data_IF_273038313935
#
_entry.id   IF_273038313935
#
_cell.length_a   1.000
_cell.length_b   1.000
_cell.length_c   1.000
_cell.angle_alpha   90.00
_cell.angle_beta   90.00
_cell.angle_gamma   90.00
#
_symmetry.space_group_name_H-M   'P 1'
#
loop_
_entity.id
_entity.type
_entity.pdbx_description
1 polymer ?
#
# COMPACT_ATOMS: atom_id res chain seq x y z
N UNK A 1 16.19 -19.41 -50.82
CA UNK A 1 15.37 -19.05 -49.78
C UNK A 1 15.73 -19.37 -49.02
N UNK A 2 15.42 -18.23 -47.47
CA UNK A 2 15.57 -18.90 -46.52
C UNK A 2 14.90 -19.35 -45.80
N UNK A 3 15.02 -20.49 -44.67
CA UNK A 3 14.66 -21.01 -44.09
C UNK A 3 13.59 -20.33 -43.01
N UNK A 4 12.41 -19.77 -43.06
CA UNK A 4 11.87 -19.52 -41.78
C UNK A 4 11.87 -20.54 -40.79
N UNK A 5 12.74 -19.90 -40.04
CA UNK A 5 12.49 -20.54 -38.20
C UNK A 5 11.15 -20.29 -37.98
N UNK A 6 10.27 -21.36 -38.20
CA UNK A 6 8.82 -21.31 -36.97
C UNK A 6 9.39 -20.95 -35.60
N UNK A 7 8.40 -19.76 -35.11
CA UNK A 7 8.68 -19.33 -34.12
C UNK A 7 8.15 -20.89 -33.00
N UNK A 8 9.04 -20.98 -31.78
CA UNK A 8 8.94 -22.16 -30.97
C UNK A 8 7.66 -22.00 -30.90
N UNK A 9 7.03 -23.23 -30.57
CA UNK A 9 5.80 -23.54 -29.91
C UNK A 9 5.44 -23.54 -28.23
N UNK A 10 5.27 -22.06 -28.01
CA UNK A 10 5.76 -21.78 -26.67
C UNK A 10 5.31 -22.45 -25.55
N UNK A 11 3.90 -23.16 -26.30
CA UNK A 11 3.20 -24.06 -25.19
C UNK A 11 3.97 -25.09 -24.53
N UNK A 12 5.42 -25.73 -25.28
CA UNK A 12 5.52 -26.48 -24.76
C UNK A 12 7.19 -26.04 -23.74
N UNK A 13 7.36 -24.91 -24.07
CA UNK A 13 8.55 -24.69 -22.95
C UNK A 13 8.10 -24.81 -21.87
N UNK A 14 9.13 -25.45 -20.49
CA UNK A 14 8.98 -25.23 -19.19
C UNK A 14 8.90 -23.42 -19.01
N UNK A 15 8.63 -23.13 -18.04
CA UNK A 15 8.65 -21.66 -17.44
C UNK A 15 10.10 -20.73 -17.39
N UNK A 16 10.82 -21.72 -16.83
CA UNK A 16 12.49 -21.19 -16.91
C UNK A 16 13.01 -21.43 -18.37
N UNK A 17 12.42 -22.33 -19.32
CA UNK A 17 13.26 -22.42 -20.53
C UNK A 17 12.73 -20.75 -21.51
N UNK A 18 11.26 -20.64 -21.30
CA UNK A 18 10.56 -19.65 -21.69
C UNK A 18 11.46 -18.02 -21.24
N UNK A 19 11.71 -18.30 -20.11
CA UNK A 19 12.87 -16.97 -19.67
C UNK A 19 13.85 -16.89 -20.46
N UNK A 20 14.57 -18.47 -19.79
CA UNK A 20 15.69 -18.32 -20.83
C UNK A 20 15.68 -17.70 -22.64
N UNK A 21 14.97 -18.29 -23.41
CA UNK A 21 14.57 -18.27 -24.69
C UNK A 21 14.32 -16.61 -24.40
N UNK A 22 13.38 -15.67 -23.87
CA UNK A 22 13.70 -14.21 -24.07
C UNK A 22 15.16 -13.44 -23.52
N UNK A 23 15.72 -14.19 -22.47
CA UNK A 23 17.05 -13.32 -22.19
C UNK A 23 18.17 -13.93 -23.88
N UNK A 24 18.11 -14.92 -23.89
CA UNK A 24 19.16 -14.82 -25.70
C UNK A 24 18.30 -14.27 -26.39
N UNK A 25 17.04 -13.86 -26.49
CA UNK A 25 17.37 -12.65 -27.75
C UNK A 25 16.74 -11.25 -27.32
N UNK A 26 17.33 -10.92 -26.16
CA UNK A 26 17.65 -10.02 -25.52
C UNK A 26 19.25 -9.70 -25.26
N UNK A 27 19.89 -10.91 -26.17
CA UNK A 27 21.70 -11.00 -25.88
C UNK A 27 22.50 -11.12 -24.79
N UNK A 28 21.97 -11.41 -24.06
CA UNK A 28 22.72 -12.69 -23.01
C UNK A 28 23.58 -13.55 -23.48
N UNK A 29 24.60 -13.90 -23.12
CA UNK A 29 25.36 -14.79 -23.79
C UNK A 29 25.17 -16.36 -23.20
N UNK A 30 25.08 -17.13 -24.28
CA UNK A 30 24.74 -18.14 -24.01
C UNK A 30 25.29 -19.05 -22.52
N UNK A 31 26.39 -18.74 -22.81
CA UNK A 31 27.30 -19.53 -21.58
C UNK A 31 26.88 -18.76 -20.47
N UNK A 32 26.20 -18.23 -20.13
CA UNK A 32 25.50 -17.20 -18.53
C UNK A 32 24.63 -18.18 -18.59
N UNK A 33 23.63 -18.39 -20.23
CA UNK A 33 21.90 -18.91 -20.08
C UNK A 33 22.13 -20.38 -18.96
N UNK A 34 22.87 -20.98 -19.84
CA UNK A 34 23.28 -22.25 -19.40
C UNK A 34 23.87 -22.82 -17.90
N UNK A 35 23.97 -21.49 -17.46
CA UNK A 35 24.03 -21.87 -15.77
C UNK A 35 22.71 -21.10 -14.63
N UNK A 36 21.92 -20.53 -15.62
CA UNK A 36 20.47 -20.15 -15.80
C UNK A 36 21.00 -19.19 -14.68
N UNK A 37 19.99 -19.04 -13.22
CA UNK A 37 20.00 -17.89 -12.44
C UNK A 37 21.72 -17.54 -11.77
N UNK A 38 22.41 -17.97 -11.62
CA UNK A 38 23.83 -17.90 -11.12
C UNK A 38 24.76 -17.22 -12.61
N UNK A 39 24.26 -17.70 -13.64
CA UNK A 39 25.06 -17.08 -14.87
C UNK A 39 24.69 -15.94 -15.35
N UNK A 40 23.26 -15.65 -14.99
CA UNK A 40 22.60 -14.51 -15.00
C UNK A 40 22.93 -13.49 -14.10
N UNK A 41 23.14 -13.85 -13.06
CA UNK A 41 23.83 -12.88 -11.80
C UNK A 41 25.23 -12.26 -12.16
N UNK A 42 25.97 -13.30 -12.57
CA UNK A 42 27.01 -12.93 -13.40
C UNK A 42 26.96 -11.73 -14.48
N UNK A 43 26.28 -11.86 -15.46
CA UNK A 43 26.11 -11.04 -16.42
C UNK A 43 25.44 -10.08 -15.89
N UNK A 44 24.78 -9.70 -15.18
CA UNK A 44 23.59 -8.54 -14.59
C UNK A 44 24.89 -7.45 -13.60
N UNK A 45 25.88 -8.26 -12.72
CA UNK A 45 26.93 -7.70 -11.90
C UNK A 45 27.81 -6.87 -13.24
N UNK A 46 28.16 -7.44 -13.95
CA UNK A 46 28.68 -6.59 -15.73
C UNK A 46 28.11 -5.55 -16.23
N UNK A 47 26.80 -5.72 -16.24
CA UNK A 47 26.10 -4.91 -17.13
C UNK A 47 24.84 -4.29 -16.57
N UNK A 48 25.19 -3.21 -15.05
CA UNK A 48 24.19 -3.33 -14.34
C UNK A 48 22.97 -2.16 -15.33
N UNK A 49 23.20 -1.19 -16.33
CA UNK A 49 22.52 -0.75 -17.07
C UNK A 49 21.54 -1.40 -17.61
N UNK A 50 21.39 -2.77 -18.10
CA UNK A 50 20.43 -3.47 -18.33
C UNK A 50 19.23 -3.82 -17.61
N UNK A 51 19.72 -3.55 -16.40
CA UNK A 51 18.56 -4.24 -15.46
C UNK A 51 17.25 -4.08 -15.93
N UNK A 52 16.49 -2.57 -16.00
CA UNK A 52 15.17 -2.86 -16.49
C UNK A 52 14.86 -3.55 -17.93
N UNK A 53 15.93 -3.94 -19.01
CA UNK A 53 15.36 -4.55 -19.94
C UNK A 53 15.32 -6.26 -19.44
N UNK A 54 16.51 -6.51 -18.89
CA UNK A 54 16.13 -8.17 -17.88
C UNK A 54 14.90 -8.19 -16.73
N UNK A 55 14.69 -7.70 -16.36
CA UNK A 55 13.62 -7.53 -15.53
C UNK A 55 12.11 -8.02 -16.34
N UNK A 56 12.48 -6.67 -17.31
CA UNK A 56 11.08 -6.94 -18.08
C UNK A 56 10.75 -8.05 -19.01
N UNK A 57 12.47 -8.33 -19.47
CA UNK A 57 12.10 -9.42 -20.04
C UNK A 57 11.75 -11.02 -19.51
N UNK A 58 12.34 -11.30 -17.96
CA UNK A 58 12.08 -12.25 -17.54
C UNK A 58 10.48 -12.29 -17.39
N UNK A 59 9.73 -11.48 -17.39
CA UNK A 59 8.05 -11.43 -16.81
C UNK A 59 7.45 -11.90 -18.38
N UNK A 60 6.08 -12.18 -18.48
CA UNK A 60 5.47 -12.76 -19.11
C UNK A 60 5.05 -11.74 -20.31
N UNK A 61 5.16 -11.64 -21.50
CA UNK A 61 4.82 -10.55 -22.22
C UNK A 61 3.20 -10.63 -22.84
N UNK A 62 2.78 -9.90 -22.83
CA UNK A 62 1.01 -9.66 -23.22
C UNK A 62 0.59 -10.72 -24.60
N UNK A 63 1.45 -11.36 -25.73
CA UNK A 63 1.68 -12.23 -25.73
C UNK A 63 1.41 -13.94 -25.37
N UNK A 64 2.61 -14.29 -24.51
CA UNK A 64 1.97 -15.27 -23.14
C UNK A 64 1.35 -15.14 -22.40
N UNK A 65 0.61 -14.08 -22.22
CA UNK A 65 -0.49 -13.53 -21.70
C UNK A 65 -2.14 -13.83 -22.29
N UNK A 66 -2.10 -13.81 -22.86
CA UNK A 66 -3.10 -13.89 -24.26
C UNK A 66 -3.89 -15.27 -24.95
N UNK A 67 -1.98 -15.92 -25.18
CA UNK A 67 -2.69 -17.43 -25.44
C UNK A 67 -3.31 -17.94 -24.25
N UNK A 68 -2.90 -17.44 -22.86
CA UNK A 68 -3.67 -18.35 -21.38
C UNK A 68 -4.90 -18.28 -21.48
N UNK A 69 -5.87 -17.11 -21.99
CA UNK A 69 -7.19 -16.52 -21.96
C UNK A 69 -8.10 -18.09 -22.54
N UNK A 70 -8.25 -19.36 -22.25
CA UNK A 70 -9.41 -20.08 -22.44
C UNK A 70 -10.16 -20.36 -21.49
N UNK A 71 -11.10 -20.12 -20.46
CA UNK A 71 -11.58 -20.79 -19.35
C UNK A 71 -12.04 -21.68 -19.17
N UNK A 72 -12.29 -22.71 -20.49
CA UNK A 72 -12.12 -23.65 -20.92
C UNK A 72 -11.03 -25.16 -20.30
N UNK A 73 -10.10 -24.62 -19.93
CA UNK A 73 -8.55 -25.25 -19.39
C UNK A 73 -8.40 -24.74 -18.57
N UNK A 74 -8.97 -25.40 -17.23
CA UNK A 74 -7.84 -25.34 -16.43
C UNK A 74 -6.35 -25.42 -15.77
N UNK A 75 -6.18 -26.35 -17.08
CA UNK A 75 -4.39 -26.11 -17.15
C UNK A 75 -3.71 -25.39 -17.26
N UNK A 76 -4.21 -24.71 -18.33
CA UNK A 76 -3.41 -23.58 -18.68
C UNK A 76 -3.18 -21.71 -18.31
N UNK A 77 -4.26 -22.11 -17.34
CA UNK A 77 -4.54 -21.11 -16.19
C UNK A 77 -3.46 -21.22 -15.19
N UNK A 78 -2.91 -22.31 -14.63
CA UNK A 78 -1.85 -23.02 -14.11
C UNK A 78 -0.59 -22.05 -14.39
N UNK A 79 -0.39 -22.54 -15.65
CA UNK A 79 1.19 -22.33 -16.37
C UNK A 79 1.38 -21.05 -16.35
N UNK A 80 0.27 -19.86 -16.61
CA UNK A 80 0.86 -18.64 -16.39
C UNK A 80 1.33 -18.41 -15.08
N UNK A 81 0.67 -18.88 -14.20
CA UNK A 81 0.82 -18.62 -12.65
C UNK A 81 2.44 -18.99 -11.90
N UNK A 82 2.73 -20.29 -12.79
CA UNK A 82 3.77 -21.09 -12.44
C UNK A 82 4.59 -19.81 -13.22
N UNK A 83 4.49 -19.75 -14.87
CA UNK A 83 5.50 -18.81 -15.41
C UNK A 83 5.60 -17.01 -13.87
N UNK A 84 4.60 -16.47 -13.74
CA UNK A 84 5.10 -15.31 -12.79
C UNK A 84 5.94 -15.90 -11.52
N UNK A 85 5.83 -17.34 -10.86
CA UNK A 85 6.39 -17.62 -9.30
C UNK A 85 7.92 -17.23 -10.27
N UNK A 86 7.79 -18.47 -11.40
CA UNK A 86 9.22 -19.04 -11.75
C UNK A 86 10.22 -16.98 -12.00
N UNK A 87 9.44 -16.31 -12.58
CA UNK A 87 10.04 -15.00 -12.47
C UNK A 87 10.07 -14.52 -11.67
N UNK A 88 9.33 -14.65 -10.62
CA UNK A 88 10.15 -13.91 -8.95
C UNK A 88 11.16 -14.32 -8.90
N UNK A 89 11.40 -15.71 -8.74
CA UNK A 89 12.48 -16.65 -8.33
C UNK A 89 13.44 -16.06 -8.82
N UNK A 90 13.58 -15.64 -10.43
CA UNK A 90 15.09 -14.90 -11.01
C UNK A 90 15.06 -13.19 -10.41
N UNK A 91 13.96 -12.85 -10.36
CA UNK A 91 14.61 -11.03 -9.84
C UNK A 91 14.83 -11.35 -8.17
N UNK A 92 14.41 -12.71 -7.76
CA UNK A 92 15.16 -12.55 -6.34
C UNK A 92 16.59 -13.13 -5.98
N UNK A 93 17.36 -13.79 -7.47
CA UNK A 93 18.20 -13.91 -7.45
C UNK A 93 18.97 -12.63 -7.67
N UNK A 94 18.18 -12.18 -8.99
CA UNK A 94 19.29 -11.01 -9.04
C UNK A 94 19.33 -9.52 -7.58
N UNK A 95 18.25 -9.99 -7.31
CA UNK A 95 18.30 -8.96 -5.87
C UNK A 95 19.25 -9.37 -4.52
N UNK A 96 19.69 -10.75 -4.68
CA UNK A 96 20.10 -10.90 -3.49
C UNK A 96 21.53 -11.88 -3.96
N UNK A 97 21.53 -11.89 -5.11
CA UNK A 97 23.02 -12.39 -5.76
C UNK A 97 23.67 -13.66 -5.35
N UNK A 98 22.72 -14.39 -4.56
CA UNK A 98 22.60 -15.54 -4.01
C UNK A 98 21.62 -16.19 -4.18
N UNK A 99 21.41 -17.31 -4.02
CA UNK A 99 20.39 -18.05 -3.66
C UNK A 99 19.38 -17.27 -2.54
N UNK A 100 17.83 -16.87 -2.67
CA UNK A 100 17.54 -16.09 -2.16
C UNK A 100 17.11 -16.74 -0.86
N UNK A 101 16.49 -18.07 -0.54
CA UNK A 101 16.18 -18.49 0.59
C UNK A 101 16.95 -18.49 1.75
N UNK A 102 18.14 -18.91 1.21
CA UNK A 102 19.66 -19.11 2.21
C UNK A 102 19.87 -17.17 2.51
N UNK A 103 19.28 -16.39 1.73
CA UNK A 103 19.56 -14.76 2.13
C UNK A 103 19.00 -14.52 2.72
N UNK A 104 17.52 -14.90 2.97
CA UNK A 104 16.51 -14.39 3.80
C UNK A 104 16.55 -15.07 4.68
N UNK A 105 16.95 -16.46 5.05
CA UNK A 105 17.23 -16.63 6.30
C UNK A 105 18.34 -16.52 7.14
N UNK A 106 19.23 -16.00 6.82
CA UNK A 106 20.15 -15.30 7.47
C UNK A 106 20.27 -13.76 7.77
N UNK A 107 19.39 -13.34 7.07
CA UNK A 107 18.44 -11.95 7.22
C UNK A 107 17.63 -12.11 8.70
N UNK A 108 16.75 -13.03 8.77
CA UNK A 108 15.95 -13.66 9.56
C UNK A 108 16.44 -12.94 10.98
N UNK A 109 17.57 -14.65 10.85
CA UNK A 109 18.59 -14.65 11.90
C UNK A 109 19.57 -13.55 12.35
N UNK A 110 19.97 -13.02 11.54
CA UNK A 110 20.16 -11.28 12.08
C UNK A 110 19.70 -10.71 12.80
N UNK A 111 18.53 -10.32 12.29
CA UNK A 111 17.02 -9.42 13.01
C UNK A 111 16.19 -9.92 14.30
N UNK A 112 16.48 -11.45 14.86
CA UNK A 112 15.97 -12.08 15.24
C UNK A 112 16.19 -11.96 16.93
N UNK A 113 15.02 -10.98 17.26
CA UNK A 113 14.76 -10.34 18.71
C UNK A 113 15.61 -8.54 18.87
N UNK A 114 15.66 -7.95 17.81
CA UNK A 114 16.32 -6.47 17.59
C UNK A 114 15.19 -6.29 17.16
N UNK A 115 13.79 -5.95 16.81
CA UNK A 115 12.78 -5.60 16.67
C UNK A 115 12.55 -3.87 17.00
N UNK A 116 12.91 -2.66 16.36
CA UNK A 116 12.95 -1.51 16.85
C UNK A 116 11.59 -1.00 17.10
N UNK A 117 10.09 -1.81 16.93
CA UNK A 117 8.74 -1.68 16.34
C UNK A 117 8.31 -2.87 16.90
N UNK A 118 7.43 -3.00 17.56
CA UNK A 118 7.44 -4.44 18.23
C UNK A 118 6.23 -5.04 16.78
N UNK A 119 4.94 -4.03 16.59
CA UNK A 119 4.05 -4.70 15.47
C UNK A 119 3.58 -5.95 15.36
N UNK A 120 3.84 -6.57 16.84
CA UNK A 120 2.64 -7.77 16.53
C UNK A 120 0.98 -7.53 16.77
N UNK A 121 0.65 -8.83 15.97
CA UNK A 121 -0.74 -8.34 15.59
C UNK A 121 -1.66 -9.24 17.05
N UNK A 122 -2.61 -9.03 16.89
CA UNK A 122 -3.72 -9.39 17.77
C UNK A 122 -4.77 -10.08 17.11
N UNK A 123 -5.12 -11.63 17.47
CA UNK A 123 -5.86 -11.89 17.73
C UNK A 123 -7.71 -11.32 17.66
N UNK A 124 -8.78 -12.14 17.56
CA UNK A 124 -9.96 -11.90 18.65
C UNK A 124 -10.12 -11.88 19.67
N UNK A 125 -10.20 -10.88 20.68
CA UNK A 125 -9.69 -11.46 22.27
C UNK A 125 -8.86 -11.69 22.78
N UNK A 126 -7.68 -10.95 21.80
CA UNK A 126 -6.28 -11.37 22.93
C UNK A 126 -6.28 -10.29 23.84
N UNK A 127 -5.44 -9.78 24.86
CA UNK A 127 -5.24 -8.47 25.54
C UNK A 127 -4.18 -7.75 25.31
N UNK A 128 -4.89 -6.86 25.50
CA UNK A 128 -3.78 -5.05 25.25
C UNK A 128 -4.20 -4.24 25.93
N UNK A 129 -2.99 -3.38 26.75
CA UNK A 129 -3.28 -2.17 27.52
C UNK A 129 -3.60 -1.36 26.41
N UNK A 130 -3.98 -0.35 27.09
CA UNK A 130 -4.33 1.39 26.90
C UNK A 130 -4.04 2.11 27.87
N UNK A 131 -3.18 3.08 27.57
CA UNK A 131 -2.48 3.95 28.92
C UNK A 131 -2.96 5.28 28.10
N UNK A 132 -3.74 6.34 28.79
CA UNK A 132 -4.37 7.48 28.17
C UNK A 132 -2.98 8.81 28.63
N UNK A 133 -2.22 8.40 29.37
CA UNK A 133 -0.49 8.97 29.55
C UNK A 133 0.49 9.15 28.46
N UNK A 134 0.19 8.15 27.70
CA UNK A 134 1.29 7.49 26.82
C UNK A 134 1.02 7.35 25.16
N UNK A 135 -0.63 7.02 25.44
CA UNK A 135 -1.25 7.10 23.95
C UNK A 135 -1.11 8.62 23.32
N UNK A 136 -1.35 8.85 21.85
CA UNK A 136 -1.20 9.91 21.00
C UNK A 136 -2.94 9.84 20.96
N UNK A 137 -3.29 9.02 20.48
CA UNK A 137 -4.56 9.02 20.12
C UNK A 137 -5.84 7.71 20.86
N UNK A 138 -7.00 8.12 20.69
CA UNK A 138 -7.72 6.48 21.65
C UNK A 138 -7.78 5.20 20.96
N UNK A 139 -6.86 5.17 19.77
CA UNK A 139 -7.17 3.97 19.15
C UNK A 139 -5.76 3.32 19.62
N UNK A 140 -4.68 3.57 19.93
CA UNK A 140 -3.90 3.04 20.46
C UNK A 140 -3.44 2.15 21.35
N UNK A 141 -3.15 0.97 21.18
CA UNK A 141 -2.72 0.11 22.23
C UNK A 141 -0.84 -0.42 22.50
N UNK A 142 -0.61 -1.38 23.62
CA UNK A 142 0.34 -2.16 23.27
C UNK A 142 0.35 -3.53 23.38
N UNK A 143 0.59 -4.40 23.34
CA UNK A 143 0.54 -6.11 24.23
C UNK A 143 0.95 -6.16 25.25
N UNK A 144 0.76 -7.41 25.83
CA UNK A 144 1.19 -7.69 27.59
C UNK A 144 2.44 -7.84 27.70
N UNK A 145 3.20 -7.89 26.75
CA UNK A 145 4.74 -7.94 27.30
C UNK A 145 5.22 -6.60 26.83
N UNK A 146 5.02 -5.59 26.29
CA UNK A 146 5.54 -4.32 26.02
C UNK A 146 4.76 -3.72 27.31
N UNK A 147 3.43 -3.88 27.47
CA UNK A 147 3.11 -2.65 28.38
C UNK A 147 4.35 -3.81 30.20
N UNK A 148 4.38 -4.83 30.11
CA UNK A 148 5.33 -4.74 31.36
C UNK A 148 6.36 -4.81 31.77
N UNK A 149 7.52 -4.50 30.08
CA UNK A 149 8.63 -4.54 30.06
C UNK A 149 8.63 -2.34 29.46
N UNK A 150 7.81 -2.06 30.07
CA UNK A 150 7.81 -0.39 30.08
C UNK A 150 7.59 0.03 31.32
N UNK A 151 7.75 1.32 31.30
CA UNK A 151 7.58 2.22 32.51
C UNK A 151 5.94 3.16 32.51
N UNK A 152 5.26 2.21 33.04
CA UNK A 152 4.00 2.80 33.17
C UNK A 152 3.33 3.18 34.46
N UNK A 153 4.36 3.65 35.57
CA UNK A 153 4.17 3.27 36.40
C UNK A 153 3.12 4.84 36.96
N UNK A 154 2.21 4.96 38.13
CA UNK A 154 1.53 6.26 38.43
C UNK A 154 0.65 7.20 36.63
N UNK A 155 0.74 5.75 35.59
CA UNK A 155 0.35 6.42 34.34
C UNK A 155 -1.30 6.22 34.65
N UNK A 156 -2.17 6.57 33.58
CA UNK A 156 -3.77 6.84 33.44
C UNK A 156 -3.84 5.19 33.00
N UNK A 157 -3.94 4.18 33.19
CA UNK A 157 -4.07 3.01 32.06
C UNK A 157 -5.50 1.96 32.51
N UNK A 158 -5.76 0.84 31.43
CA UNK A 158 -6.77 0.34 31.46
C UNK A 158 -6.71 -0.75 30.55
N UNK A 159 -7.02 -2.40 30.83
CA UNK A 159 -6.72 -3.21 30.13
C UNK A 159 -8.08 -3.81 29.19
N UNK A 160 -7.63 -4.05 27.97
CA UNK A 160 -8.75 -4.11 27.20
C UNK A 160 -8.64 -5.20 26.82
N UNK A 161 -9.92 -6.01 25.91
CA UNK A 161 -9.44 -7.00 24.86
C UNK A 161 -9.74 -6.39 23.03
N UNK A 162 -9.14 -6.68 22.38
CA UNK A 162 -8.97 -6.38 21.04
C UNK A 162 -10.00 -7.56 20.19
N UNK A 163 -10.35 -6.53 19.40
CA UNK A 163 -11.10 -7.05 17.85
C UNK A 163 -10.08 -7.49 16.79
N UNK A 164 -8.71 -7.30 17.10
CA UNK A 164 -8.00 -7.00 15.81
C UNK A 164 -6.98 -5.77 15.77
N UNK A 165 -5.77 -5.57 15.77
CA UNK A 165 -5.18 -4.35 15.59
C UNK A 165 -3.46 -5.00 15.68
N UNK A 166 -2.68 -4.08 16.59
CA UNK A 166 -0.98 -4.58 16.42
C UNK A 166 -0.45 -3.33 17.44
N UNK A 167 0.65 -3.99 18.10
CA UNK A 167 0.91 -3.29 18.93
C UNK A 167 1.68 -2.19 18.43
N UNK A 168 1.71 -0.93 19.47
CA UNK A 168 2.26 0.76 19.12
C UNK A 168 3.03 0.78 19.48
N UNK A 169 4.24 0.09 20.12
CA UNK A 169 5.08 0.17 21.11
C UNK A 169 6.36 0.38 19.79
N UNK A 170 7.28 0.86 20.36
CA UNK A 170 8.27 1.63 19.46
C UNK A 170 7.54 3.08 18.29
N UNK A 171 6.43 2.80 17.96
CA UNK A 171 6.31 3.77 16.85
C UNK A 171 5.51 5.05 17.89
N UNK A 172 6.51 6.18 16.89
CA UNK A 172 6.55 7.33 17.98
C UNK A 172 5.53 7.87 17.47
N UNK A 173 4.70 7.99 16.31
CA UNK A 173 3.36 8.41 15.85
C UNK A 173 2.42 7.95 16.77
N UNK A 174 2.41 6.72 17.42
CA UNK A 174 1.17 6.37 18.09
C UNK A 174 1.29 6.27 19.91
N UNK A 175 2.73 6.30 19.98
CA UNK A 175 2.79 5.86 21.59
C UNK A 175 4.05 7.11 22.11
N UNK A 176 4.27 7.77 22.62
CA UNK A 176 5.36 8.32 23.33
C UNK A 176 6.20 7.73 23.82
N UNK A 177 7.54 8.15 23.52
CA UNK A 177 8.77 7.26 23.74
C UNK A 177 8.77 6.90 25.25
N UNK A 178 8.13 7.78 26.33
CA UNK A 178 8.49 7.19 27.48
C UNK A 178 7.67 6.30 27.94
N UNK A 179 7.17 5.93 27.08
CA UNK A 179 6.05 4.56 27.44
C UNK A 179 6.73 3.32 26.55
N UNK A 180 7.81 3.57 25.83
CA UNK A 180 8.50 2.56 25.20
C UNK A 180 9.23 1.38 26.17
N UNK A 181 9.15 -0.07 25.76
CA UNK A 181 9.58 -1.12 26.54
C UNK A 181 10.66 -1.39 26.47
N UNK A 182 11.64 -1.87 27.20
CA UNK A 182 12.70 -2.07 27.23
C UNK A 182 13.37 -2.19 25.55
N UNK A 183 12.72 -3.39 24.86
CA UNK A 183 12.91 -4.16 23.54
C UNK A 183 12.87 -2.92 22.57
N UNK A 184 11.51 -2.47 22.74
CA UNK A 184 11.15 -1.78 21.40
C UNK A 184 11.26 0.12 21.46
N UNK A 185 12.57 0.68 20.99
CA UNK A 185 12.96 2.04 21.64
C UNK A 185 12.58 2.52 20.57
N UNK A 186 11.71 2.39 19.45
CA UNK A 186 12.18 3.54 17.98
C UNK A 186 12.70 3.07 16.60
N UNK A 187 11.76 3.06 15.59
CA UNK A 187 12.08 2.95 14.72
C UNK A 187 13.51 3.52 13.92
N UNK A 188 14.09 4.53 14.71
CA UNK A 188 15.54 4.92 14.24
C UNK A 188 16.03 4.01 15.03
N UNK A 189 15.95 2.82 14.98
CA UNK A 189 17.32 1.86 15.82
C UNK A 189 17.03 0.69 14.67
N UNK A 190 16.23 0.83 13.60
CA UNK A 190 16.15 -0.04 12.70
C UNK A 190 17.43 0.17 11.64
N UNK A 191 18.45 -1.01 12.29
CA UNK A 191 19.52 -1.34 11.33
C UNK A 191 19.53 -0.86 9.68
N UNK A 192 20.12 -0.28 9.11
CA UNK A 192 20.15 -0.38 7.36
C UNK A 192 20.24 -1.84 7.05
N UNK A 193 19.99 -1.91 5.81
CA UNK A 193 20.12 -3.91 5.37
C UNK A 193 21.68 -3.22 4.99
N UNK A 194 22.30 -4.85 4.90
CA UNK A 194 23.86 -4.56 4.40
C UNK A 194 24.04 -4.02 3.24
N UNK A 195 24.86 -3.59 3.15
CA UNK A 195 25.37 -2.51 2.04
C UNK A 195 25.25 -3.24 0.41
N UNK A 196 26.22 -4.50 0.87
CA UNK A 196 26.02 -5.45 -0.18
C UNK A 196 24.71 -5.78 -0.96
N UNK A 197 23.88 -5.81 -0.20
CA UNK A 197 22.38 -6.48 -0.55
C UNK A 197 21.76 -5.06 -0.67
N UNK A 198 22.02 -4.37 -0.32
CA UNK A 198 21.12 -2.78 -0.82
C UNK A 198 21.52 -2.38 -2.07
N UNK A 199 23.11 -2.53 -2.89
CA UNK A 199 23.88 -2.47 -3.55
C UNK A 199 22.94 -3.16 -4.78
N UNK A 200 22.91 -4.39 -4.54
CA UNK A 200 22.24 -5.35 -5.55
C UNK A 200 20.91 -5.14 -5.35
N UNK A 201 20.08 -5.50 -4.70
CA UNK A 201 18.71 -5.03 -4.79
C UNK A 201 17.96 -3.73 -5.13
N UNK A 202 18.51 -2.75 -4.57
CA UNK A 202 18.38 -1.58 -4.94
C UNK A 202 17.36 -1.31 -6.30
N UNK A 203 18.83 -1.28 -7.57
CA UNK A 203 18.20 -1.32 -9.08
C UNK A 203 17.48 -2.52 -9.70
N UNK A 204 17.82 -3.32 -9.03
CA UNK A 204 16.44 -4.56 -9.41
C UNK A 204 15.15 -4.45 -8.77
N UNK A 205 15.18 -4.48 -7.65
CA UNK A 205 13.50 -3.75 -6.83
C UNK A 205 12.81 -2.44 -7.27
N UNK A 206 13.93 -1.47 -8.44
CA UNK A 206 13.07 -0.24 -8.84
C UNK A 206 13.17 -0.53 -10.34
N UNK A 207 13.47 -1.33 -11.05
CA UNK A 207 13.19 -2.01 -12.38
C UNK A 207 11.75 -2.69 -12.16
N UNK A 208 11.56 -3.44 -10.85
CA UNK A 208 10.48 -4.15 -10.68
C UNK A 208 8.92 -3.24 -10.39
N UNK A 209 9.29 -2.34 -9.80
CA UNK A 209 8.63 -1.68 -9.09
C UNK A 209 7.87 -0.81 -10.07
N UNK A 210 9.05 -0.36 -11.15
CA UNK A 210 8.43 0.51 -12.16
C UNK A 210 7.90 -0.18 -13.58
N UNK A 211 8.12 -1.51 -13.63
CA UNK A 211 7.22 -2.38 -14.35
C UNK A 211 6.76 -2.77 -14.14
N UNK A 212 5.87 -3.33 -12.69
CA UNK A 212 4.60 -3.60 -12.07
C UNK A 212 3.70 -2.33 -12.53
N UNK A 213 4.12 -1.13 -12.09
CA UNK A 213 3.52 -0.01 -12.10
C UNK A 213 2.69 0.53 -13.85
N UNK A 214 3.92 0.46 -14.54
CA UNK A 214 3.58 0.44 -16.01
C UNK A 214 2.61 -0.75 -16.22
N UNK A 215 2.64 -1.98 -16.08
CA UNK A 215 1.48 -3.10 -16.52
C UNK A 215 0.60 -2.55 -15.61
N UNK A 216 -0.20 -1.59 -14.43
CA UNK A 216 -0.83 -1.74 -13.39
C UNK A 216 -2.12 0.11 -14.73
N UNK A 217 -0.73 0.67 -15.15
CA UNK A 217 -1.10 1.89 -16.14
C UNK A 217 -1.70 1.48 -16.79
N UNK A 218 -1.21 0.54 -17.93
CA UNK A 218 -1.81 0.21 -19.03
C UNK A 218 -3.10 -0.77 -19.04
N UNK A 219 -2.91 -1.22 -18.21
CA UNK A 219 -4.55 -1.92 -17.93
C UNK A 219 -5.70 -0.95 -17.38
N UNK A 220 -5.70 -0.14 -17.07
CA UNK A 220 -6.72 1.03 -16.22
C UNK A 220 -6.68 1.82 -17.57
N UNK A 221 -6.04 1.93 -18.10
CA UNK A 221 -6.40 3.00 -19.80
C UNK A 221 -7.09 2.23 -20.93
N UNK A 222 -6.85 1.00 -20.67
CA UNK A 222 -7.65 -0.30 -21.93
C UNK A 222 -9.03 -0.56 -21.37
N UNK A 223 -9.35 -0.29 -20.53
CA UNK A 223 -10.70 -1.08 -19.84
C UNK A 223 -10.06 -3.31 -20.20
N UNK A 224 -8.44 -3.40 -20.05
CA UNK A 224 -8.01 -4.29 -20.47
C UNK A 224 -8.03 -6.16 -19.29
N UNK A 225 -7.49 -6.95 -20.16
CA UNK A 225 -8.14 -7.90 -18.91
C UNK A 225 -7.87 -7.83 -17.40
N UNK A 226 -8.63 -7.94 -16.89
CA UNK A 226 -8.82 -7.20 -15.61
C UNK A 226 -8.24 -8.58 -15.11
N UNK A 227 -7.93 -9.98 -15.14
CA UNK A 227 -7.71 -10.87 -14.44
C UNK A 227 -5.81 -11.01 -14.70
N UNK A 228 -5.89 -10.35 -15.47
CA UNK A 228 -3.86 -9.91 -15.88
C UNK A 228 -3.51 -9.40 -14.83
N UNK A 229 -3.76 -8.19 -14.68
CA UNK A 229 -3.26 -7.58 -13.81
C UNK A 229 -3.19 -7.96 -11.71
N UNK A 230 -4.12 -8.93 -11.57
CA UNK A 230 -3.68 -9.82 -10.70
C UNK A 230 -3.31 -10.46 -10.71
N UNK A 231 -2.71 -11.66 -11.31
CA UNK A 231 -1.44 -12.00 -11.72
C UNK A 231 -0.62 -11.89 -11.52
N UNK A 232 -0.08 -10.61 -11.84
CA UNK A 232 1.24 -9.81 -11.38
C UNK A 232 0.93 -9.21 -10.27
N UNK A 233 -0.24 -8.92 -9.89
CA UNK A 233 0.13 -7.97 -8.60
C UNK A 233 0.02 -8.85 -7.11
N UNK A 234 -0.62 -10.01 -7.19
CA UNK A 234 -0.59 -10.81 -6.04
C UNK A 234 0.54 -11.09 -5.54
N UNK A 235 1.45 -11.71 -6.62
CA UNK A 235 2.82 -12.77 -6.28
C UNK A 235 3.89 -11.45 -6.31
N UNK A 236 3.69 -10.23 -6.78
CA UNK A 236 5.24 -9.27 -6.73
C UNK A 236 4.40 -8.42 -4.96
N UNK A 237 3.44 -8.98 -4.58
CA UNK A 237 3.00 -7.75 -3.13
C UNK A 237 2.90 -9.20 -2.34
N UNK A 238 2.85 -10.27 -2.53
CA UNK A 238 2.70 -11.42 -1.49
C UNK A 238 4.46 -11.62 -1.34
N UNK A 239 5.54 -11.38 -2.66
CA UNK A 239 7.03 -11.17 -2.35
C UNK A 239 7.34 -10.12 -1.39
N UNK A 240 6.75 -9.61 -1.66
CA UNK A 240 7.25 -7.56 -0.94
C UNK A 240 6.78 -7.93 0.69
N UNK A 241 5.84 -8.43 0.76
CA UNK A 241 4.93 -8.75 2.36
C UNK A 241 5.82 -9.71 2.91
N UNK A 242 6.13 -11.01 2.56
CA UNK A 242 7.16 -11.41 3.09
C UNK A 242 8.54 -11.06 3.59
N UNK A 243 9.20 -10.36 2.75
CA UNK A 243 10.54 -9.60 2.92
C UNK A 243 10.26 -8.75 4.21
N UNK A 244 8.65 -7.38 3.76
CA UNK A 244 8.69 -7.00 5.41
C UNK A 244 8.43 -7.81 6.50
N UNK A 245 8.05 -8.97 6.21
CA UNK A 245 7.85 -9.83 7.86
C UNK A 245 9.16 -10.61 8.38
N UNK A 246 10.24 -10.70 7.55
CA UNK A 246 11.59 -11.27 7.54
C UNK A 246 12.46 -10.50 8.70
N UNK A 247 12.20 -8.82 7.87
CA UNK A 247 13.28 -8.13 8.32
C UNK A 247 12.98 -6.86 8.19
N UNK A 248 12.94 -5.69 9.59
CA UNK A 248 12.50 -4.56 9.58
C UNK A 248 13.33 -4.05 8.61
N UNK A 249 14.45 -4.06 8.46
CA UNK A 249 15.81 -3.69 7.06
C UNK A 249 15.17 -3.38 5.89
N UNK A 250 14.75 -4.88 5.65
CA UNK A 250 13.91 -5.39 4.63
C UNK A 250 12.96 -4.02 4.16
N UNK A 251 11.80 -4.30 5.41
CA UNK A 251 10.85 -3.21 5.62
C UNK A 251 11.03 -1.53 4.81
N UNK A 252 11.89 -1.33 6.12
CA UNK A 252 12.55 -0.02 6.02
C UNK A 252 13.11 0.64 4.85
N UNK A 253 14.30 -0.48 3.68
CA UNK A 253 14.40 -0.30 2.92
C UNK A 253 13.49 -0.22 1.79
N UNK A 254 12.67 -1.51 1.85
CA UNK A 254 11.34 -1.46 0.37
C UNK A 254 10.49 0.18 1.13
N UNK A 255 10.33 0.55 2.04
CA UNK A 255 9.51 1.60 2.34
C UNK A 255 10.06 3.20 1.50
N UNK A 256 11.61 3.18 1.85
CA UNK A 256 12.31 4.41 1.42
C UNK A 256 12.39 4.31 -0.14
N UNK A 257 12.73 3.19 -0.72
CA UNK A 257 12.81 2.80 -2.23
C UNK A 257 11.70 3.46 -2.52
N UNK A 258 10.39 2.91 -2.46
CA UNK A 258 9.29 3.47 -3.04
C UNK A 258 8.52 4.70 -3.27
N UNK A 259 9.22 5.48 -2.18
CA UNK A 259 9.02 7.00 -2.18
C UNK A 259 9.76 7.67 -3.45
N UNK A 260 11.11 8.01 -3.96
CA UNK A 260 11.55 8.25 -5.34
C UNK A 260 11.20 8.00 -6.41
N UNK A 261 10.43 6.66 -6.71
CA UNK A 261 10.04 6.42 -8.04
C UNK A 261 8.92 7.17 -7.84
N UNK A 262 8.64 7.84 -9.45
CA UNK A 262 7.59 8.51 -9.72
C UNK A 262 6.56 8.15 -9.88
N UNK A 263 5.03 8.33 -8.89
CA UNK A 263 3.81 7.72 -9.86
C UNK A 263 3.77 6.28 -9.38
N UNK A 264 4.97 5.67 -8.75
CA UNK A 264 4.56 4.39 -8.19
C UNK A 264 3.08 3.96 -7.37
N UNK A 265 3.76 4.95 -5.79
CA UNK A 265 2.18 4.91 -4.95
C UNK A 265 1.56 5.26 -5.45
N UNK A 266 0.99 6.10 -6.68
CA UNK A 266 -0.04 6.97 -6.96
C UNK A 266 -0.87 5.93 -7.97
N UNK A 267 0.03 5.07 -8.78
CA UNK A 267 -0.51 3.78 -9.51
C UNK A 267 -1.06 2.84 -8.62
N UNK A 268 -0.37 2.26 -7.49
CA UNK A 268 -0.66 1.11 -6.78
C UNK A 268 -2.03 1.30 -6.03
N UNK A 269 -2.04 3.02 -5.61
CA UNK A 269 -3.16 2.98 -4.76
C UNK A 269 -4.81 2.92 -5.48
N UNK A 270 -4.59 4.07 -6.81
CA UNK A 270 -5.67 3.35 -7.67
C UNK A 270 -5.99 2.05 -8.20
N UNK A 271 -4.95 0.93 -8.28
CA UNK A 271 -5.14 -0.21 -8.77
C UNK A 271 -6.36 -0.87 -7.70
N UNK A 272 -6.63 -0.57 -6.80
CA UNK A 272 -7.58 -0.98 -5.82
C UNK A 272 -9.31 -0.95 -6.30
N UNK A 273 -9.20 0.62 -7.62
CA UNK A 273 -10.65 0.34 -7.95
C UNK A 273 -10.88 -0.62 -9.35
N UNK A 274 -9.65 -1.45 -9.76
CA UNK A 274 -9.99 -2.60 -10.69
C UNK A 274 -9.51 -4.16 -10.69
N UNK A 275 -8.69 -4.28 -9.27
CA UNK A 275 -8.55 -5.26 -8.56
C UNK A 275 -9.53 -6.00 -8.15
N UNK A 276 -9.11 -7.41 -8.52
CA UNK A 276 -9.87 -8.41 -7.29
C UNK A 276 -9.96 -8.02 -6.10
N UNK A 277 -11.57 -8.39 -5.15
CA UNK A 277 -11.13 -8.49 -3.63
C UNK A 277 -10.16 -8.94 -2.77
N UNK A 278 -9.73 -10.03 -3.28
CA UNK A 278 -8.64 -10.92 -2.41
C UNK A 278 -6.90 -10.12 -2.98
N UNK A 279 -7.04 -9.96 -4.02
CA UNK A 279 -5.67 -8.56 -4.34
C UNK A 279 -5.81 -7.64 -3.93
N UNK A 280 -7.20 -6.60 -3.96
CA UNK A 280 -6.79 -5.26 -3.10
C UNK A 280 -6.69 -6.15 -1.81
N UNK A 281 -6.86 -6.79 -1.34
CA UNK A 281 -7.01 -7.03 -0.04
C UNK A 281 -5.56 -7.17 0.63
N UNK A 282 -4.73 -7.83 0.09
CA UNK A 282 -3.40 -7.75 -0.16
C UNK A 282 -2.30 -6.84 -0.23
N UNK A 283 -2.97 -6.49 -1.52
CA UNK A 283 -2.00 -4.64 -1.47
C UNK A 283 -2.21 -3.55 -0.57
N UNK A 284 -3.62 -4.45 0.06
CA UNK A 284 -3.74 -3.25 1.13
C UNK A 284 -3.22 -3.72 2.53
N UNK A 285 -3.03 -4.91 2.65
CA UNK A 285 -2.35 -5.58 3.75
C UNK A 285 -1.00 -4.69 3.74
N UNK A 286 -0.15 -4.77 2.41
CA UNK A 286 1.24 -4.67 2.03
C UNK A 286 1.33 -3.00 2.62
N UNK A 287 0.58 -1.97 2.26
CA UNK A 287 0.68 -0.95 2.82
C UNK A 287 0.41 -0.48 4.02
N UNK A 288 -0.46 -1.29 5.03
CA UNK A 288 -0.37 -1.35 6.41
C UNK A 288 1.06 -1.94 6.91
N UNK A 289 1.29 -2.94 6.19
CA UNK A 289 3.06 -2.85 6.66
C UNK A 289 4.09 -1.72 6.33
N UNK A 290 3.94 -1.24 5.16
CA UNK A 290 5.29 -0.20 5.10
C UNK A 290 4.51 1.22 6.12
N UNK A 291 3.47 1.06 6.63
CA UNK A 291 2.90 2.59 7.46
C UNK A 291 4.16 2.16 8.78
N UNK A 292 4.91 1.20 9.02
CA UNK A 292 5.41 0.81 10.21
C UNK A 292 6.92 1.74 9.71
N UNK A 293 6.90 2.36 9.11
CA UNK A 293 8.27 3.02 8.59
C UNK A 293 7.59 4.26 8.24
N UNK A 294 8.29 5.46 9.19
CA UNK A 294 7.27 6.68 9.28
C UNK A 294 7.68 7.57 8.19
N UNK A 295 8.89 7.78 7.63
CA UNK A 295 8.92 8.42 6.38
C UNK A 295 8.01 8.13 5.34
N UNK A 296 8.08 6.96 5.18
CA UNK A 296 6.91 6.17 4.04
C UNK A 296 5.16 6.21 4.88
N UNK A 297 5.25 6.47 5.85
CA UNK A 297 3.68 6.75 6.17
C UNK A 297 3.48 8.04 6.17
N UNK A 298 4.43 9.44 6.49
CA UNK A 298 4.04 10.90 5.61
C UNK A 298 4.19 10.88 4.46
N UNK A 299 5.03 10.17 3.30
CA UNK A 299 4.58 10.58 1.88
C UNK A 299 3.54 9.83 1.67
N UNK A 300 3.19 8.63 1.96
CA UNK A 300 1.99 7.81 1.70
C UNK A 300 0.75 8.20 1.89
N UNK A 301 0.43 9.06 3.53
CA UNK A 301 -0.74 10.24 3.52
C UNK A 301 -0.48 11.37 2.98
N UNK A 302 0.29 12.30 2.16
CA UNK A 302 0.21 12.88 1.37
C UNK A 302 -0.17 12.39 -0.26
N UNK A 303 -0.09 11.14 -0.44
CA UNK A 303 -0.62 10.43 -1.66
C UNK A 303 -1.91 10.00 -1.33
N UNK A 304 -2.28 9.40 -0.19
CA UNK A 304 -3.67 9.45 0.49
C UNK A 304 -4.61 10.59 -0.16
N UNK A 305 -3.73 11.67 0.44
CA UNK A 305 -5.03 12.87 0.51
C UNK A 305 -5.35 13.54 -0.93
N UNK A 306 -4.16 13.27 -2.08
CA UNK A 306 -4.64 13.26 -3.34
C UNK A 306 -5.66 12.12 -3.81
N UNK A 307 -5.56 11.07 -3.11
CA UNK A 307 -5.96 10.02 -3.64
C UNK A 307 -7.72 10.38 -3.36
N UNK A 308 -7.87 10.41 -2.59
CA UNK A 308 -9.17 10.98 -1.30
C UNK A 308 -10.06 11.43 -2.54
N UNK A 309 -10.23 12.61 -3.07
CA UNK A 309 -10.72 13.25 -4.21
C UNK A 309 -11.50 12.33 -4.64
N UNK A 310 -10.61 11.29 -5.90
CA UNK A 310 -10.61 10.76 -7.15
C UNK A 310 -12.12 9.55 -6.55
N UNK A 311 -11.55 8.99 -5.06
CA UNK A 311 -12.37 7.77 -4.83
C UNK A 311 -14.00 8.09 -4.54
N UNK A 312 -14.21 9.60 -4.37
CA UNK A 312 -15.40 10.01 -3.67
C UNK A 312 -16.16 10.84 -5.34
N UNK A 313 -15.52 11.17 -6.36
CA UNK A 313 -15.67 11.50 -7.83
C UNK A 313 -16.42 10.20 -8.23
N UNK A 314 -15.63 9.23 -8.51
CA UNK A 314 -16.21 7.42 -8.44
C UNK A 314 -16.94 6.90 -8.09
N UNK A 315 -17.31 6.96 -6.69
CA UNK A 315 -18.39 6.29 -6.11
C UNK A 315 -19.67 7.26 -5.81
N UNK A 316 -19.51 8.66 -6.58
CA UNK A 316 -20.64 9.51 -6.82
C UNK A 316 -21.73 9.60 -7.74
N UNK A 317 -20.38 8.68 -9.23
CA UNK A 317 -20.91 8.16 -10.13
C UNK A 317 -21.67 7.19 -10.28
N UNK A 318 -21.22 6.09 -10.15
CA UNK A 318 -21.54 4.64 -9.38
C UNK A 318 -22.65 4.52 -8.77
N UNK A 319 -23.15 5.11 -7.76
CA UNK A 319 -24.24 5.22 -6.98
C UNK A 319 -23.34 4.10 -5.90
N UNK A 320 -24.35 4.21 -4.77
CA UNK A 320 -23.82 3.22 -3.70
C UNK A 320 -23.33 3.61 -2.48
N UNK A 321 -22.51 2.86 -1.51
CA UNK A 321 -22.05 3.24 -0.50
C UNK A 321 -20.73 2.26 -0.78
N UNK A 322 -19.23 3.13 -0.16
CA UNK A 322 -18.05 3.04 0.00
C UNK A 322 -18.13 1.35 0.37
N UNK A 323 -18.91 0.67 0.96
CA UNK A 323 -18.62 -0.41 1.66
C UNK A 323 -18.74 -1.72 0.33
N UNK A 324 -20.11 -1.07 -0.04
CA UNK A 324 -20.68 -1.88 -1.76
C UNK A 324 -19.93 -1.80 -2.69
N UNK A 325 -18.92 -0.78 -2.68
CA UNK A 325 -18.25 -0.23 -4.10
C UNK A 325 -16.90 -1.09 -4.00
N UNK A 326 -16.43 -1.92 -2.87
CA UNK A 326 -14.99 -2.02 -2.48
C UNK A 326 -13.71 -1.05 -2.69
N UNK A 327 -14.36 0.02 -1.91
CA UNK A 327 -12.77 0.57 -1.65
C UNK A 327 -12.68 0.33 -0.29
N UNK A 328 -11.25 0.03 -0.21
CA UNK A 328 -11.08 -0.78 0.74
C UNK A 328 -9.90 0.36 1.28
N UNK A 329 -9.13 0.82 1.08
CA UNK A 329 -7.99 1.95 0.83
C UNK A 329 -8.53 3.01 2.15
N UNK A 330 -9.60 3.71 1.43
CA UNK A 330 -10.16 5.07 2.07
C UNK A 330 -10.64 5.08 3.26
N UNK A 331 -11.70 4.06 3.72
CA UNK A 331 -11.86 3.77 5.25
C UNK A 331 -11.08 3.13 6.54
N UNK A 332 -10.03 1.99 5.71
CA UNK A 332 -9.24 1.85 6.78
C UNK A 332 -8.13 2.73 6.87
N UNK A 333 -7.25 3.53 5.90
CA UNK A 333 -6.23 4.55 6.52
C UNK A 333 -6.61 6.47 6.68
N UNK A 334 -8.16 6.53 6.12
CA UNK A 334 -8.05 7.62 7.11
C UNK A 334 -8.54 7.82 8.32
N UNK A 335 -8.79 6.39 9.26
CA UNK A 335 -8.44 6.44 10.59
C UNK A 335 -6.96 6.62 11.00
N UNK A 336 -6.00 5.37 10.40
CA UNK A 336 -4.82 5.11 10.56
C UNK A 336 -4.33 6.46 10.14
N UNK A 337 -4.87 7.68 9.40
CA UNK A 337 -3.91 8.41 9.36
C UNK A 337 -4.28 10.17 10.15
N UNK A 338 -5.31 10.33 9.97
CA UNK A 338 -5.90 11.68 10.59
C UNK A 338 -6.54 11.14 12.19
N UNK A 339 -6.33 10.51 12.60
CA UNK A 339 -6.56 10.07 14.23
C UNK A 339 -4.40 10.14 14.77
N UNK A 340 -3.84 10.45 13.75
CA UNK A 340 -2.46 10.59 14.59
C UNK A 340 -1.92 12.04 14.49
N UNK A 341 -1.67 12.67 15.20
CA UNK A 341 -1.79 14.33 15.85
C UNK A 341 -0.80 14.73 14.91
N UNK A 342 0.52 14.10 15.09
CA UNK A 342 1.74 14.66 14.67
C UNK A 342 1.47 14.56 13.19
N UNK A 343 1.40 13.78 12.55
CA UNK A 343 1.07 13.18 11.04
C UNK A 343 -0.49 14.87 10.45
N UNK A 344 -1.13 14.81 11.42
CA UNK A 344 -2.10 15.20 11.02
C UNK A 344 -2.09 16.52 10.44
N UNK A 345 -1.17 17.03 11.67
CA UNK A 345 -1.40 18.50 11.76
C UNK A 345 -0.11 19.19 10.28
N UNK A 346 0.34 18.18 10.09
CA UNK A 346 1.64 18.44 9.03
C UNK A 346 0.81 18.43 7.46
N UNK A 347 -0.19 17.29 7.50
CA UNK A 347 -1.08 17.42 6.37
C UNK A 347 -2.23 18.52 6.24
N UNK A 348 -2.70 19.27 7.25
CA UNK A 348 -3.59 20.66 7.19
C UNK A 348 -2.31 21.45 6.68
N UNK A 349 -1.23 21.21 7.07
CA UNK A 349 -0.42 22.82 6.85
C UNK A 349 0.46 22.49 5.27
N UNK A 350 1.09 21.70 4.93
CA UNK A 350 1.58 20.90 4.06
C UNK A 350 0.77 20.70 2.92
N UNK A 351 -0.31 19.53 2.72
CA UNK A 351 -1.06 19.50 1.66
C UNK A 351 -2.59 20.10 2.03
N UNK A 352 -2.86 21.08 2.68
CA UNK A 352 -4.52 21.46 2.50
C UNK A 352 -5.19 20.34 2.22
N UNK A 353 -5.18 19.02 3.94
CA UNK A 353 -5.98 18.48 4.12
C UNK A 353 -7.76 18.69 4.22
N UNK A 354 -7.81 19.72 4.95
CA UNK A 354 -8.90 20.30 5.29
C UNK A 354 -10.21 20.97 3.96
N UNK A 355 -9.62 21.71 2.97
CA UNK A 355 -10.07 21.95 2.13
C UNK A 355 -10.58 20.99 1.14
N UNK A 356 -9.40 19.54 1.42
CA UNK A 356 -9.53 19.16 0.31
C UNK A 356 -10.80 17.57 0.45
N UNK A 357 -10.88 17.64 1.81
CA UNK A 357 -12.12 16.57 3.03
C UNK A 357 -13.25 17.64 2.48
N UNK A 358 -13.19 19.13 2.67
CA UNK A 358 -14.88 19.80 2.46
C UNK A 358 -14.92 20.05 1.13
N UNK A 359 -13.96 20.15 0.31
CA UNK A 359 -14.39 20.00 -1.24
C UNK A 359 -14.94 18.67 -1.86
N UNK A 360 -14.62 17.50 -1.08
CA UNK A 360 -14.95 16.30 -1.21
C UNK A 360 -16.73 16.50 -1.00
N UNK A 361 -17.12 16.82 0.20
CA UNK A 361 -18.39 16.61 0.92
C UNK A 361 -18.94 17.97 -0.06
N UNK A 362 -18.90 18.80 -0.12
CA UNK A 362 -19.07 19.76 -1.60
C UNK A 362 -19.73 19.21 -2.72
N UNK A 363 -18.89 18.12 -3.66
CA UNK A 363 -18.85 17.54 -4.50
C UNK A 363 -20.10 16.53 -4.32
N UNK A 364 -19.97 15.54 -2.90
CA UNK A 364 -21.08 15.17 -2.97
C UNK A 364 -22.51 15.32 -3.19
N UNK A 365 -22.36 16.77 -1.71
CA UNK A 365 -23.71 17.54 -2.06
C UNK A 365 -23.96 18.09 -3.86
N UNK A 366 -23.25 18.62 -4.27
CA UNK A 366 -23.40 18.88 -5.38
C UNK A 366 -24.21 18.34 -6.77
N UNK A 367 -23.23 17.10 -6.34
CA UNK A 367 -23.79 15.89 -6.99
C UNK A 367 -25.18 15.29 -7.14
N UNK A 368 -26.23 15.88 -6.17
CA UNK A 368 -27.58 15.56 -5.39
C UNK A 368 -28.34 16.45 -5.44
N UNK A 369 -27.61 17.64 -5.36
CA UNK A 369 -28.29 19.23 -5.63
C UNK A 369 -29.53 19.14 -6.66
N UNK A 370 -30.62 19.90 -6.16
CA UNK A 370 -31.53 20.33 -6.80
C UNK A 370 -31.62 21.79 -7.65
N UNK A 371 -32.01 22.34 -8.59
CA UNK A 371 -31.97 23.36 -9.33
C UNK A 371 -31.40 24.65 -8.35
N UNK A 372 -32.42 24.65 -6.74
CA UNK A 372 -32.15 25.87 -5.73
C UNK A 372 -30.65 25.98 -5.30
N UNK A 373 -29.85 24.49 -5.43
CA UNK A 373 -28.59 24.19 -4.56
C UNK A 373 -28.87 23.39 -3.73
N UNK A 374 -29.57 23.38 -2.88
CA UNK A 374 -29.85 22.30 -1.91
C UNK A 374 -30.46 20.80 -2.08
N UNK A 375 -30.08 19.96 -0.79
CA UNK A 375 -30.06 18.59 -1.32
C UNK A 375 -31.19 18.16 -1.44
N UNK A 376 -31.78 17.16 -2.21
CA UNK A 376 -33.40 16.71 -1.98
C UNK A 376 -33.07 15.30 -1.48
N UNK A 377 -34.20 15.03 -0.23
CA UNK A 377 -33.93 13.83 0.64
C UNK A 377 -33.77 12.73 0.47
N UNK A 378 -35.06 12.70 -1.06
CA UNK A 378 -34.96 11.20 -2.02
C UNK A 378 -33.23 11.07 -2.06
N UNK A 379 -32.59 11.86 -2.98
CA UNK A 379 -31.11 12.36 -3.55
C UNK A 379 -29.97 11.98 -2.66
N UNK A 380 -30.50 12.32 -1.56
CA UNK A 380 -29.35 11.96 -0.12
C UNK A 380 -29.48 10.75 0.48
N UNK A 381 -30.20 9.98 0.10
CA UNK A 381 -30.10 8.86 0.92
C UNK A 381 -28.84 7.96 -0.13
N UNK A 382 -28.96 8.31 -1.12
CA UNK A 382 -27.90 7.35 -2.25
C UNK A 382 -26.43 7.96 -1.68
N UNK A 383 -25.98 8.77 -1.23
CA UNK A 383 -24.81 9.65 -0.91
C UNK A 383 -24.88 9.77 0.80
N UNK A 384 -25.51 9.27 1.62
CA UNK A 384 -25.61 9.48 3.02
C UNK A 384 -24.61 8.75 4.10
N UNK A 385 -24.27 7.37 3.47
CA UNK A 385 -23.12 6.39 4.12
C UNK A 385 -21.53 7.37 3.56
N UNK A 386 -21.63 7.68 2.29
CA UNK A 386 -20.22 8.56 1.92
C UNK A 386 -20.17 9.99 2.25
N UNK A 387 -21.22 10.38 2.59
CA UNK A 387 -21.19 11.96 3.21
C UNK A 387 -21.08 11.69 4.91
N UNK A 388 -21.66 10.06 5.67
CA UNK A 388 -21.30 10.17 6.58
C UNK A 388 -19.72 10.02 7.06
N UNK A 389 -19.00 8.84 5.91
CA UNK A 389 -17.79 9.15 6.12
C UNK A 389 -16.78 10.33 5.99
N UNK A 390 -16.97 10.61 5.15
CA UNK A 390 -16.44 12.15 4.60
C UNK A 390 -16.42 13.08 6.03
N UNK A 391 -17.37 13.20 7.01
CA UNK A 391 -17.67 13.95 8.22
C UNK A 391 -17.21 13.50 9.34
N UNK A 392 -16.87 12.26 9.47
CA UNK A 392 -16.13 11.26 10.41
C UNK A 392 -14.51 11.72 10.36
N UNK A 393 -13.91 11.61 8.84
CA UNK A 393 -12.86 11.86 8.93
C UNK A 393 -12.60 13.58 9.05
N UNK A 394 -13.12 14.35 8.66
CA UNK A 394 -13.09 15.63 9.36
C UNK A 394 -13.27 15.48 10.54
N UNK A 395 -14.41 15.14 11.12
CA UNK A 395 -14.07 15.06 12.50
C UNK A 395 -12.98 14.77 13.51
N UNK A 396 -12.03 13.56 12.56
CA UNK A 396 -10.82 12.70 13.11
C UNK A 396 -9.78 14.35 13.21
N UNK A 397 -9.28 14.66 11.63
CA UNK A 397 -9.22 16.11 11.66
C UNK A 397 -9.07 17.31 12.75
N UNK A 398 -10.15 17.23 13.25
CA UNK A 398 -10.80 18.65 13.70
C UNK A 398 -10.85 18.36 15.38
N UNK A 399 -10.94 17.13 15.34
CA UNK A 399 -10.68 16.67 17.31
C UNK A 399 -9.10 17.00 17.70
N UNK A 400 -8.37 17.39 16.77
CA UNK A 400 -6.80 18.01 17.27
C UNK A 400 -7.14 18.77 17.58
N UNK A 401 -6.32 19.34 19.16
CA UNK A 401 -6.28 20.86 19.64
C UNK A 401 -5.56 21.59 18.77
N UNK A 402 -4.66 21.10 18.28
CA UNK A 402 -3.59 21.84 17.70
C UNK A 402 -4.14 22.63 15.79
N UNK A 403 -5.09 21.31 15.53
CA UNK A 403 -5.53 21.86 14.44
C UNK A 403 -6.44 22.54 14.15
N UNK A 404 -6.95 22.22 15.50
CA UNK A 404 -8.47 23.69 15.84
C UNK A 404 -7.78 24.83 16.11
N UNK A 405 -6.84 25.08 16.42
CA UNK A 405 -6.41 26.42 17.08
C UNK A 405 -5.91 27.14 15.75
N UNK A 406 -5.42 26.20 14.65
CA UNK A 406 -4.50 26.76 13.81
C UNK A 406 -5.03 27.35 12.37
N UNK A 407 -6.72 26.18 12.86
CA UNK A 407 -8.00 26.22 11.59
C UNK A 407 -8.68 27.93 12.10
N UNK A 408 -8.71 28.26 13.52
CA UNK A 408 -9.52 29.23 14.14
C UNK A 408 -8.82 30.61 13.84
N UNK A 409 -7.42 30.79 13.62
CA UNK A 409 -6.02 31.42 13.79
C UNK A 409 -5.98 31.96 12.45
N UNK A 410 -5.60 30.88 11.44
CA UNK A 410 -5.00 30.85 10.60
C UNK A 410 -5.64 30.87 8.96
N UNK A 411 -7.14 29.95 9.15
CA UNK A 411 -7.79 29.65 7.99
C UNK A 411 -9.43 29.70 8.19
N UNK A 412 -9.77 31.30 8.24
CA UNK A 412 -11.30 31.44 8.79
C UNK A 412 -11.98 31.23 7.24
N UNK A 413 -11.49 31.05 6.03
CA UNK A 413 -12.23 30.21 4.95
C UNK A 413 -12.66 29.03 5.42
N UNK A 414 -12.35 28.10 6.27
CA UNK A 414 -12.82 26.89 6.79
C UNK A 414 -13.88 27.01 7.57
N UNK A 415 -14.21 28.05 8.01
CA UNK A 415 -15.68 28.39 8.81
C UNK A 415 -16.69 28.90 7.71
N UNK A 416 -16.31 29.06 6.47
CA UNK A 416 -17.08 29.78 5.42
C UNK A 416 -17.68 28.71 4.63
N UNK A 417 -16.98 28.07 4.42
CA UNK A 417 -16.88 26.59 3.57
C UNK A 417 -18.55 26.18 4.01
N UNK A 418 -17.67 25.58 6.11
CA UNK A 418 -18.46 24.72 6.35
C UNK A 418 -20.06 25.77 6.25
N UNK A 419 -20.08 26.79 6.76
CA UNK A 419 -21.38 27.42 6.70
C UNK A 419 -22.26 27.21 5.94
N UNK A 420 -21.39 27.24 4.08
CA UNK A 420 -22.08 26.97 2.66
C UNK A 420 -22.60 25.42 2.47
N UNK A 421 -21.97 24.95 3.63
CA UNK A 421 -22.34 23.27 3.35
C UNK A 421 -23.71 23.23 4.13
N UNK A 422 -23.39 23.75 5.34
CA UNK A 422 -24.43 23.27 6.10
C UNK A 422 -26.05 24.39 5.49
N UNK A 423 -26.17 25.05 4.58
CA UNK A 423 -26.98 25.95 4.18
C UNK A 423 -27.69 24.99 3.30
N UNK A 424 -27.09 23.81 2.79
CA UNK A 424 -27.16 22.86 1.57
C UNK A 424 -27.86 21.59 1.85
N UNK A 425 -27.91 21.70 2.66
CA UNK A 425 -28.62 20.93 3.85
C UNK A 425 -30.16 21.06 4.15
N UNK A 426 -30.18 22.48 4.53
CA UNK A 426 -31.34 23.29 5.36
C UNK A 426 -32.60 23.04 4.66
N UNK A 427 -33.71 22.68 4.80
CA UNK A 427 -35.25 22.19 3.90
C UNK A 427 -35.18 20.84 3.86
N UNK A 428 -34.20 20.41 3.99
CA UNK A 428 -34.57 18.76 3.73
C UNK A 428 -35.88 18.20 4.59
N UNK A 429 -36.35 18.55 5.43
CA UNK A 429 -37.08 18.40 6.09
C UNK A 429 -39.00 18.60 5.22
N UNK A 430 -38.96 19.56 4.13
CA UNK A 430 -40.51 20.37 3.93
C UNK A 430 -41.02 18.78 2.76
N UNK A 431 -41.17 18.24 3.39
CA UNK A 431 -42.48 17.49 2.72
C UNK A 431 -43.62 18.58 2.03
N UNK A 432 -43.85 19.02 0.98
CA UNK A 432 -44.77 19.69 0.14
C UNK A 432 -46.41 18.78 0.56
N UNK A 433 -46.96 18.97 1.96
CA UNK A 433 -47.94 18.38 2.05
C UNK A 433 -48.88 19.34 0.58
#
# INVERSE_FOLDING_TARGET
>A
MNPSVSAPDFDRLSPRDRIIHKLDRLGVPKAALEQSQNGLVAFVKKNKSMIPEIVSAIFPSSEEERHSTSPEKGTLHSLIVDLYIESLLWIQWLMFEADPQTTLEDLERIGAGQRAVCGSVWGEKDLAYRCRTCENDSTCAICVPCFQNGDHKDHDYSMMYTGGGCCDCGDVTAWKREGFCSAHKGAEQIQPLPEEIADSMGPVLDALLVFWTGRLSDAGSRGGNEWVVDLICYPVVDMLIKFCNLSESLLSFIAKRMIPLEGVLDVLMRAETFLQKPVAQRLHEFFLKLLGEPVFKYEFAKVFVRYYPHVIDEASQRGGDFADQKFLLLPSFSVQLFTVPTLVVRLVREVDLLNILLGCLRRLFLSRAGEGGVLEIGRFADIYENTVRVVEDIRYVMSHAEVSKHVVRDRPEIYRTWMELLSMVQGMGHQRE
#
